data_IF_597748457149
#
_entry.id   IF_597748457149
#
_cell.length_a   1.000
_cell.length_b   1.000
_cell.length_c   1.000
_cell.angle_alpha   90.00
_cell.angle_beta   90.00
_cell.angle_gamma   90.00
#
_symmetry.space_group_name_H-M   'P 1'
#
loop_
_entity.id
_entity.type
_entity.pdbx_description
1 polymer ?
#
# COMPACT_ATOMS: atom_id res chain seq x y z
N UNK A 1 24.34 2.21 -1.56
CA UNK A 1 24.14 2.62 -0.45
C UNK A 1 22.56 2.81 0.07
N UNK A 2 21.94 1.58 0.18
CA UNK A 2 20.28 1.75 0.17
C UNK A 2 20.02 3.00 1.47
N UNK A 3 19.63 3.68 1.24
CA UNK A 3 18.23 4.81 1.77
C UNK A 3 17.67 4.36 3.59
N UNK A 4 18.15 4.65 4.02
CA UNK A 4 17.74 4.07 5.75
C UNK A 4 15.95 4.75 5.92
N UNK A 5 14.90 4.43 4.93
CA UNK A 5 13.92 5.69 5.29
C UNK A 5 13.36 5.09 6.85
N UNK A 6 12.91 6.71 7.40
CA UNK A 6 12.24 6.67 8.73
C UNK A 6 11.02 5.88 8.53
N UNK A 7 10.91 5.21 10.09
CA UNK A 7 9.50 4.69 10.44
C UNK A 7 8.44 5.44 9.91
N UNK A 8 7.99 6.62 10.04
CA UNK A 8 7.65 7.26 9.72
C UNK A 8 6.93 7.55 8.66
N UNK A 9 7.94 7.55 7.66
CA UNK A 9 7.52 7.53 5.92
C UNK A 9 6.71 6.44 5.49
N UNK A 10 6.80 4.93 6.25
CA UNK A 10 6.63 3.81 5.65
C UNK A 10 4.82 4.12 6.19
N UNK A 11 4.33 4.40 5.58
CA UNK A 11 2.39 4.83 5.55
C UNK A 11 1.74 3.96 4.46
N UNK A 12 0.57 3.14 5.05
CA UNK A 12 0.15 2.35 4.46
C UNK A 12 -0.67 2.82 3.50
N UNK A 13 -0.64 2.81 2.15
CA UNK A 13 -1.20 3.58 0.85
C UNK A 13 -3.01 3.21 1.10
N UNK A 14 -3.89 2.87 1.69
CA UNK A 14 -5.16 3.24 1.90
C UNK A 14 -5.67 4.02 2.64
N UNK A 15 -5.04 4.02 4.11
CA UNK A 15 -5.01 5.33 4.89
C UNK A 15 -4.84 6.51 4.55
N UNK A 16 -4.07 6.38 3.38
CA UNK A 16 -3.55 8.10 2.71
C UNK A 16 -4.45 8.18 1.82
N UNK A 17 -4.57 6.92 1.19
CA UNK A 17 -5.79 7.09 -0.04
C UNK A 17 -6.96 7.77 0.34
N UNK A 18 -7.41 7.53 1.72
CA UNK A 18 -8.49 8.01 2.67
C UNK A 18 -8.64 9.49 2.88
N UNK A 19 -7.43 9.98 3.36
CA UNK A 19 -7.23 10.95 3.71
C UNK A 19 -7.20 12.34 2.62
N UNK A 20 -6.04 11.69 1.84
CA UNK A 20 -6.03 12.86 1.06
C UNK A 20 -6.51 13.14 -0.34
N UNK A 21 -7.38 12.12 -0.82
CA UNK A 21 -8.15 11.98 -1.73
C UNK A 21 -9.57 11.54 -1.44
N UNK A 22 -9.92 10.48 -0.87
CA UNK A 22 -11.28 9.71 -0.59
C UNK A 22 -12.29 10.81 0.15
N UNK A 23 -11.90 11.18 1.39
CA UNK A 23 -12.40 12.60 1.86
C UNK A 23 -12.61 13.52 1.81
N UNK A 24 -11.55 14.25 0.90
CA UNK A 24 -11.48 15.88 0.17
C UNK A 24 -12.61 15.62 -0.41
N UNK A 25 -12.33 14.86 -1.40
CA UNK A 25 -13.39 14.74 -3.09
C UNK A 25 -14.67 14.15 -2.52
N UNK A 26 -15.42 14.23 -1.18
CA UNK A 26 -16.76 13.49 -0.81
C UNK A 26 -17.29 12.37 -0.99
N UNK A 27 -16.50 11.33 -1.71
CA UNK A 27 -16.48 10.12 -2.35
C UNK A 27 -17.01 9.30 -1.71
N UNK A 28 -17.71 8.69 -1.71
CA UNK A 28 -19.00 7.56 -0.79
C UNK A 28 -17.72 6.06 -1.46
N UNK A 29 -17.98 5.68 -0.16
CA UNK A 29 -17.10 3.78 -0.24
C UNK A 29 -18.06 3.35 -1.03
N UNK A 30 -19.13 3.32 -0.92
CA UNK A 30 -20.08 2.39 -2.23
C UNK A 30 -19.98 2.88 -3.56
N UNK A 31 -19.64 4.11 -3.70
CA UNK A 31 -19.47 4.66 -4.95
C UNK A 31 -18.00 4.44 -5.77
N UNK A 32 -17.04 4.25 -4.78
CA UNK A 32 -15.75 3.94 -5.37
C UNK A 32 -15.44 2.35 -5.58
N UNK A 33 -16.25 1.60 -4.98
CA UNK A 33 -16.54 0.26 -4.86
C UNK A 33 -17.10 -0.37 -6.08
N UNK A 34 -17.95 0.14 -6.92
CA UNK A 34 -18.47 0.03 -8.15
C UNK A 34 -17.70 0.39 -9.25
N UNK A 35 -16.89 1.99 -9.11
CA UNK A 35 -16.13 2.40 -10.35
C UNK A 35 -14.75 1.25 -10.21
N UNK A 36 -14.39 0.34 -9.17
CA UNK A 36 -13.35 -0.17 -9.20
C UNK A 36 -13.89 -1.59 -9.52
N UNK A 37 -15.41 -1.80 -9.64
CA UNK A 37 -16.01 -3.11 -9.78
C UNK A 37 -15.38 -4.47 -9.35
N UNK A 38 -15.54 -4.35 -7.91
CA UNK A 38 -15.12 -4.87 -6.70
C UNK A 38 -16.15 -4.51 -5.53
N UNK A 39 -15.96 -5.79 -3.98
CA UNK A 39 -16.91 -5.79 -3.13
C UNK A 39 -16.53 -3.88 -2.88
N UNK A 40 -17.58 -3.67 -1.63
CA UNK A 40 -17.78 -2.45 -0.56
C UNK A 40 -16.39 -2.89 0.34
N UNK A 41 -16.86 -4.45 0.82
CA UNK A 41 -15.66 -4.45 1.67
C UNK A 41 -14.27 -4.70 1.51
N UNK A 42 -13.69 -4.80 0.28
CA UNK A 42 -12.67 -4.82 -0.18
C UNK A 42 -12.31 -3.47 -0.17
N UNK A 43 -12.83 -2.40 -0.61
CA UNK A 43 -12.64 -1.17 -0.32
C UNK A 43 -12.55 -0.61 0.60
N UNK A 44 -13.25 -1.02 1.51
CA UNK A 44 -13.20 -0.34 3.18
C UNK A 44 -11.85 -1.31 4.08
N UNK A 45 -11.95 -2.41 3.60
CA UNK A 45 -10.64 -3.05 3.75
C UNK A 45 -8.99 -2.54 3.87
N UNK A 46 -9.38 -1.89 2.40
CA UNK A 46 -7.95 -1.14 2.10
C UNK A 46 -7.76 -0.11 2.61
N UNK A 47 -8.67 0.72 2.43
CA UNK A 47 -8.97 2.42 3.18
C UNK A 47 -8.65 2.48 4.58
N UNK A 48 -9.23 1.15 5.33
CA UNK A 48 -8.78 1.03 6.97
C UNK A 48 -7.49 0.73 6.74
N UNK A 49 -6.55 0.43 6.56
CA UNK A 49 -4.80 -0.62 6.06
C UNK A 49 -5.41 -1.37 6.97
N UNK A 50 -6.15 -2.62 6.70
CA UNK A 50 -6.37 -4.07 7.55
C UNK A 50 -6.18 -4.74 6.17
N UNK A 51 -6.10 -4.68 4.67
CA UNK A 51 -5.68 -5.51 3.67
C UNK A 51 -4.64 -4.51 2.48
N UNK A 52 -3.89 -5.13 2.48
CA UNK A 52 -2.55 -5.26 1.40
C UNK A 52 -3.63 -4.63 0.50
N UNK A 53 -2.69 -3.56 -0.19
CA UNK A 53 -3.19 -3.00 -1.85
C UNK A 53 -2.06 -3.86 -2.56
N UNK A 54 -3.20 -4.49 -3.85
CA UNK A 54 -2.40 -5.32 -4.59
C UNK A 54 -2.01 -4.60 -5.99
N UNK A 55 -1.31 -5.20 -6.66
CA UNK A 55 -1.37 -4.57 -7.99
C UNK A 55 -2.23 -4.23 -8.64
N UNK A 56 -3.27 -5.20 -9.24
CA UNK A 56 -4.48 -4.93 -9.86
C UNK A 56 -5.46 -3.87 -9.40
N UNK A 57 -5.44 -3.95 -7.86
CA UNK A 57 -6.08 -3.01 -7.31
C UNK A 57 -5.39 -1.73 -7.20
N UNK A 58 -4.14 -1.33 -7.22
CA UNK A 58 -4.06 0.14 -7.54
C UNK A 58 -4.09 0.22 -8.74
N UNK A 59 -4.01 -0.49 -10.06
CA UNK A 59 -4.44 0.02 -11.60
C UNK A 59 -5.52 0.52 -11.69
N UNK A 60 -6.49 0.09 -11.00
CA UNK A 60 -8.08 0.06 -11.18
C UNK A 60 -8.49 1.73 -10.31
N UNK A 61 -7.72 1.80 -9.31
CA UNK A 61 -7.59 3.11 -8.19
C UNK A 61 -7.01 4.12 -9.22
N UNK A 62 -5.81 4.02 -10.28
CA UNK A 62 -5.04 4.89 -11.15
C UNK A 62 -6.33 4.94 -12.37
N UNK A 63 -7.33 4.34 -12.66
CA UNK A 63 -8.02 4.27 -13.74
C UNK A 63 -9.27 5.30 -12.72
N UNK A 64 -9.90 4.97 -12.01
CA UNK A 64 -10.93 5.66 -11.10
C UNK A 64 -10.34 6.81 -10.50
N UNK A 65 -9.02 7.12 -10.05
CA UNK A 65 -9.10 8.37 -9.42
C UNK A 65 -7.85 9.25 -9.80
N UNK A 66 -6.78 8.68 -11.09
CA UNK A 66 -5.66 9.31 -11.83
C UNK A 66 -4.55 9.45 -10.54
N UNK A 67 -4.26 8.32 -9.44
CA UNK A 67 -3.31 8.23 -8.94
C UNK A 67 -2.60 6.93 -9.57
N UNK A 68 -0.81 7.57 -9.04
CA UNK A 68 0.09 6.46 -9.90
C UNK A 68 0.08 5.24 -9.13
N UNK A 69 -0.03 3.78 -9.93
CA UNK A 69 -0.11 2.78 -9.56
C UNK A 69 1.24 2.42 -8.73
N UNK A 70 2.29 2.76 -9.76
CA UNK A 70 3.81 2.46 -9.27
C UNK A 70 3.65 3.25 -7.90
N UNK A 71 3.26 4.47 -7.30
CA UNK A 71 3.51 5.25 -6.49
C UNK A 71 2.86 4.68 -4.98
N UNK A 72 1.62 4.08 -5.31
CA UNK A 72 0.69 3.12 -4.65
C UNK A 72 1.40 2.21 -4.18
N UNK A 73 2.00 1.31 -5.14
CA UNK A 73 3.14 0.02 -4.76
C UNK A 73 3.89 0.11 -4.26
N UNK A 74 4.57 1.56 -3.97
CA UNK A 74 6.30 1.44 -3.50
C UNK A 74 5.86 2.14 -2.22
N UNK A 75 4.47 2.75 -2.24
CA UNK A 75 4.16 2.84 -0.42
C UNK A 75 3.73 1.78 0.17
N UNK A 76 3.05 0.85 -0.67
CA UNK A 76 2.43 -0.90 -0.03
C UNK A 76 4.33 -1.35 0.15
N UNK A 77 4.93 -1.37 -0.47
CA UNK A 77 5.93 -2.02 -0.06
C UNK A 77 6.63 -1.62 0.89
N UNK A 78 6.85 -0.36 0.87
CA UNK A 78 7.50 0.19 2.04
C UNK A 78 7.05 0.36 3.72
N UNK A 79 5.69 -0.16 3.58
CA UNK A 79 5.17 -0.23 4.54
C UNK A 79 5.30 -1.76 4.60
N UNK A 80 4.86 -2.73 4.12
CA UNK A 80 5.36 -4.08 3.95
C UNK A 80 6.41 -4.67 4.45
N UNK A 81 7.77 -3.84 4.18
CA UNK A 81 8.93 -4.04 4.68
C UNK A 81 8.96 -3.59 5.96
N UNK A 82 8.64 -2.52 6.35
CA UNK A 82 8.74 -2.01 7.78
C UNK A 82 7.96 -2.62 8.67
N UNK A 83 7.14 -3.30 8.62
CA UNK A 83 6.19 -4.29 9.11
C UNK A 83 7.15 -5.33 9.68
N UNK A 84 7.32 -5.98 8.60
CA UNK A 84 7.85 -7.62 8.16
C UNK A 84 9.40 -7.15 9.64
N UNK A 85 10.02 -6.17 9.27
CA UNK A 85 11.02 -5.63 9.92
C UNK A 85 11.04 -5.64 11.58
N UNK A 86 9.61 -5.50 11.96
CA UNK A 86 9.86 -5.19 13.59
C UNK A 86 9.54 -5.96 13.85
N UNK A 87 8.73 -7.40 13.14
CA UNK A 87 8.59 -8.84 14.04
C UNK A 87 9.87 -9.63 14.11
N UNK A 88 11.08 -9.35 13.36
CA UNK A 88 11.90 -9.92 13.53
C UNK A 88 12.21 -11.49 13.30
N UNK A 89 11.17 -12.00 12.82
CA UNK A 89 10.92 -13.83 13.38
C UNK A 89 12.04 -14.71 11.88
N UNK A 90 12.42 -13.44 11.10
CA UNK A 90 13.95 -14.35 10.23
C UNK A 90 14.66 -15.11 11.40
N UNK A 91 15.42 -16.27 10.48
CA UNK A 91 16.12 -17.11 10.54
C UNK A 91 17.66 -15.95 10.22
N UNK A 92 18.49 -16.77 11.24
CA UNK A 92 20.31 -15.65 10.69
C UNK A 92 19.93 -16.61 8.94
N UNK A 93 19.89 -15.33 8.46
CA UNK A 93 20.78 -15.48 7.14
C UNK A 93 22.03 -15.17 6.87
N UNK A 94 22.61 -16.14 6.39
CA UNK A 94 24.30 -15.92 6.35
C UNK A 94 24.22 -15.37 4.78
N UNK A 95 24.41 -14.24 4.92
CA UNK A 95 25.14 -12.97 3.74
C UNK A 95 26.05 -13.78 2.86
N UNK A 96 26.05 -14.17 1.74
CA UNK A 96 26.23 -14.25 0.32
C UNK A 96 27.56 -13.32 0.52
N UNK A 97 28.67 -13.52 -0.09
CA UNK A 97 29.66 -13.22 -0.66
C UNK A 97 30.17 -13.89 -2.07
N UNK A 98 30.03 -13.43 -3.39
CA UNK A 98 30.87 -13.96 -3.97
C UNK A 98 32.32 -14.69 -4.47
N UNK A 99 31.99 -16.18 -4.75
CA UNK A 99 33.14 -16.74 -5.12
C UNK A 99 34.13 -15.74 -6.16
N UNK A 100 35.04 -15.79 -5.27
CA UNK A 100 36.36 -14.93 -6.87
C UNK A 100 36.55 -15.72 -8.10
#
# INVERSE_FOLDING_TARGET
MALKMHRSLAVHPGPWLRTEIVEPADIRVGHLAAALKVSRQAVSAILSGRASLSADMALRLEQALGVSADTLMRMQTTYDLAQARQHDLLPAIQRLIAAA
#
